data_IF_369108865604
#
_entry.id   IF_369108865604
#
_cell.length_a   1.000
_cell.length_b   1.000
_cell.length_c   1.000
_cell.angle_alpha   90.00
_cell.angle_beta   90.00
_cell.angle_gamma   90.00
#
_symmetry.space_group_name_H-M   'P 1'
#
loop_
_entity.id
_entity.type
_entity.pdbx_description
1 polymer ?
#
# COMPACT_ATOMS: atom_id res chain seq x y z
N UNK A 1 -15.28 13.94 1.03
CA UNK A 1 -15.22 12.25 1.60
C UNK A 1 -13.60 12.19 0.99
N UNK A 2 -12.36 11.25 1.88
CA UNK A 2 -11.58 11.14 1.72
C UNK A 2 -11.73 9.54 0.11
N UNK A 3 -11.30 9.89 -0.49
CA UNK A 3 -10.87 9.48 -1.97
C UNK A 3 -9.53 8.68 -2.37
N UNK A 4 -9.58 7.05 -3.05
CA UNK A 4 -8.29 6.71 -3.30
C UNK A 4 -8.27 7.53 -4.65
N UNK A 5 -7.09 8.26 -5.31
CA UNK A 5 -6.71 8.43 -6.65
C UNK A 5 -7.08 7.06 -7.37
N UNK A 6 -7.48 7.70 -8.49
CA UNK A 6 -7.08 6.91 -9.70
C UNK A 6 -6.45 5.98 -10.31
N UNK A 7 -5.23 6.99 -10.17
CA UNK A 7 -3.47 6.86 -10.93
C UNK A 7 -2.97 5.84 -9.86
N UNK A 8 -3.42 5.64 -8.38
CA UNK A 8 -3.10 4.54 -7.66
C UNK A 8 -3.46 3.30 -8.08
N UNK A 9 -4.96 3.04 -8.54
CA UNK A 9 -5.74 1.69 -8.53
C UNK A 9 -5.93 1.57 -9.64
N UNK A 10 -5.18 2.02 -11.23
CA UNK A 10 -5.69 1.91 -12.34
C UNK A 10 -4.66 0.99 -12.41
N UNK A 11 -3.75 0.72 -12.01
CA UNK A 11 -2.61 -0.27 -12.10
C UNK A 11 -3.04 -2.00 -11.42
N UNK A 12 -4.04 -1.68 -10.74
CA UNK A 12 -4.61 -3.24 -10.41
C UNK A 12 -5.22 -3.90 -11.09
N UNK A 13 -5.12 -5.17 -11.13
CA UNK A 13 -5.87 -6.53 -12.02
C UNK A 13 -7.70 -5.83 -11.51
N UNK A 14 -8.44 -5.62 -12.44
CA UNK A 14 -9.42 -5.39 -12.37
C UNK A 14 -9.93 -6.87 -11.25
N UNK A 15 -10.15 -7.92 -11.15
CA UNK A 15 -10.58 -9.21 -10.56
C UNK A 15 -9.86 -9.31 -9.11
N UNK A 16 -8.95 -8.25 -8.48
CA UNK A 16 -9.19 -8.07 -7.08
C UNK A 16 -10.38 -7.45 -6.42
N UNK A 17 -10.81 -8.51 -5.09
CA UNK A 17 -11.54 -8.07 -4.19
C UNK A 17 -11.14 -7.10 -3.54
N UNK A 18 -11.73 -6.00 -3.58
CA UNK A 18 -11.40 -4.70 -2.29
C UNK A 18 -12.99 -4.96 -1.23
N UNK A 19 -12.12 -4.03 -0.10
CA UNK A 19 -12.77 -3.91 1.17
C UNK A 19 -12.05 -2.78 1.78
N UNK A 20 -12.84 -1.97 2.98
CA UNK A 20 -12.33 -1.17 3.73
C UNK A 20 -11.31 -1.74 4.82
N UNK A 21 -10.37 -0.73 5.29
CA UNK A 21 -9.40 -1.42 6.15
C UNK A 21 -10.16 -1.76 7.55
N UNK A 22 -9.65 -2.72 8.40
CA UNK A 22 -10.38 -2.98 9.58
C UNK A 22 -10.24 -2.21 10.79
N UNK A 23 -8.88 -1.05 10.39
CA UNK A 23 -8.25 -0.19 10.97
C UNK A 23 -8.00 1.10 10.82
N UNK A 24 -7.89 2.26 10.99
CA UNK A 24 -7.98 3.55 10.80
C UNK A 24 -8.82 3.68 9.47
N UNK A 25 -8.62 4.69 8.94
CA UNK A 25 -9.62 5.13 7.03
C UNK A 25 -8.73 4.28 5.98
N UNK A 26 -8.95 3.62 5.00
CA UNK A 26 -8.41 3.75 3.96
C UNK A 26 -9.56 2.17 3.32
N UNK A 27 -8.89 1.47 2.33
CA UNK A 27 -9.08 0.36 1.51
C UNK A 27 -7.97 -0.67 1.52
N UNK A 28 -8.53 -2.00 1.09
CA UNK A 28 -7.26 -3.20 0.66
C UNK A 28 -7.84 -3.56 -0.51
N UNK A 29 -7.32 -4.15 -1.49
CA UNK A 29 -7.42 -4.91 -2.92
C UNK A 29 -6.32 -6.59 -2.61
N UNK A 30 -7.29 -7.28 -2.72
CA UNK A 30 -6.68 -8.53 -2.47
C UNK A 30 -6.64 -9.49 -3.93
N UNK A 31 -5.56 -10.05 -4.18
CA UNK A 31 -5.94 -11.01 -5.45
C UNK A 31 -6.93 -12.50 -4.76
N UNK A 32 -7.67 -12.56 -5.08
CA UNK A 32 -8.68 -14.08 -4.82
C UNK A 32 -7.94 -15.42 -5.33
N UNK A 33 -7.20 -15.43 -5.69
CA UNK A 33 -6.61 -16.38 -6.39
C UNK A 33 -5.04 -16.92 -5.52
N UNK A 34 -4.35 -15.56 -5.48
CA UNK A 34 -2.95 -15.50 -4.44
C UNK A 34 -3.19 -14.42 -3.27
N UNK A 35 -3.95 -14.93 -1.92
CA UNK A 35 -3.78 -13.69 -1.16
C UNK A 35 -2.50 -13.24 -0.21
N UNK A 36 -1.19 -14.06 -1.12
CA UNK A 36 -0.05 -13.43 -0.42
C UNK A 36 0.25 -11.81 -1.99
N UNK A 37 -0.58 -11.86 -2.32
CA UNK A 37 -0.73 -10.83 -3.00
C UNK A 37 -1.48 -9.51 -2.91
N UNK A 38 -1.50 -8.21 -2.43
CA UNK A 38 -2.14 -7.27 -1.89
C UNK A 38 -1.48 -5.88 -1.41
N UNK A 39 -3.07 -5.08 -2.07
CA UNK A 39 -2.12 -3.81 -1.77
C UNK A 39 -2.94 -2.77 -1.03
N UNK A 40 -2.69 -2.00 0.29
CA UNK A 40 -3.38 -1.23 1.34
C UNK A 40 -3.13 0.38 0.86
N UNK A 41 -4.35 1.29 0.52
CA UNK A 41 -3.90 2.59 0.72
C UNK A 41 -4.69 3.01 1.79
N UNK A 42 -3.85 3.89 2.82
CA UNK A 42 -4.21 3.99 4.52
C UNK A 42 -4.24 5.64 3.84
N UNK A 43 -5.26 6.13 4.67
CA UNK A 43 -5.47 7.49 4.79
C UNK A 43 -4.73 8.18 6.23
N UNK A 44 -3.63 9.48 5.61
CA UNK A 44 -2.62 9.74 6.81
C UNK A 44 -3.70 10.27 7.92
N UNK A 45 -2.76 9.96 9.51
CA UNK A 45 -3.75 10.37 10.51
C UNK A 45 -2.28 11.15 11.15
N UNK A 46 -2.96 12.42 10.83
CA UNK A 46 -1.36 13.61 11.26
C UNK A 46 -1.32 13.63 12.79
N UNK A 47 -2.01 12.78 14.19
CA UNK A 47 -1.41 12.60 15.10
C UNK A 47 -1.06 11.47 15.73
N UNK A 48 -0.72 10.61 14.90
CA UNK A 48 -0.94 9.15 14.99
C UNK A 48 1.28 9.41 15.44
N UNK A 49 1.99 8.17 16.05
CA UNK A 49 3.22 8.56 16.83
C UNK A 49 4.25 7.99 15.59
N UNK A 50 3.96 7.40 14.80
CA UNK A 50 4.77 6.83 13.28
C UNK A 50 5.23 8.25 12.41
N UNK A 51 5.61 9.01 11.87
CA UNK A 51 5.70 9.84 10.92
C UNK A 51 5.17 9.22 9.38
N UNK A 52 5.71 8.27 9.24
CA UNK A 52 4.88 7.49 8.15
C UNK A 52 3.86 7.24 7.98
N UNK A 53 3.21 7.33 8.92
CA UNK A 53 1.61 7.00 8.82
C UNK A 53 0.53 8.40 8.77
N UNK A 54 1.39 9.28 9.38
CA UNK A 54 0.91 10.48 9.23
C UNK A 54 0.57 11.63 7.82
N UNK A 55 0.75 10.59 6.65
CA UNK A 55 0.73 11.06 5.20
C UNK A 55 -0.09 9.56 4.36
N UNK A 56 -1.16 9.88 3.80
CA UNK A 56 -1.59 9.38 2.62
C UNK A 56 -0.51 8.61 2.42
N UNK A 57 -0.55 6.78 2.49
CA UNK A 57 0.32 6.08 2.77
C UNK A 57 0.16 4.59 1.89
N UNK A 58 0.52 3.50 0.99
CA UNK A 58 0.37 2.56 0.39
C UNK A 58 1.23 1.59 1.06
N UNK A 59 1.08 -0.04 1.17
CA UNK A 59 1.75 -0.56 1.69
C UNK A 59 1.34 -1.99 0.41
N UNK A 60 2.59 -2.64 -0.13
CA UNK A 60 2.04 -3.19 -0.68
C UNK A 60 2.89 -4.76 -0.28
N UNK A 61 2.26 -6.03 -0.79
CA UNK A 61 2.67 -7.28 -0.79
C UNK A 61 2.62 -8.14 -2.02
N UNK A 62 3.46 -8.64 -2.26
CA UNK A 62 3.84 -9.66 -3.60
C UNK A 62 4.16 -10.75 -2.80
N UNK A 63 3.30 -11.94 -3.28
CA UNK A 63 3.79 -13.49 -2.86
C UNK A 63 4.34 -13.55 -1.56
N UNK A 64 3.50 -12.67 -0.49
CA UNK A 64 3.57 -13.25 1.00
C UNK A 64 4.18 -12.45 1.50
N UNK A 65 5.11 -11.17 0.56
CA UNK A 65 6.37 -10.70 1.02
C UNK A 65 6.04 -8.85 0.77
N UNK A 66 6.57 -8.13 2.34
CA UNK A 66 6.22 -6.64 1.64
C UNK A 66 6.93 -6.18 1.16
N UNK A 67 6.88 -5.14 -0.18
CA UNK A 67 7.60 -5.02 -1.32
C UNK A 67 7.93 -3.02 -0.66
N UNK A 68 8.89 -2.76 -0.85
CA UNK A 68 9.66 -1.54 -0.11
C UNK A 68 9.76 -0.68 -1.43
N UNK A 69 9.76 0.80 -1.08
CA UNK A 69 9.75 1.27 -2.03
C UNK A 69 10.39 1.50 -2.93
N UNK A 70 11.76 0.89 -3.14
CA UNK A 70 12.45 0.58 -4.20
C UNK A 70 12.13 -0.49 -5.37
N UNK A 71 11.06 -0.97 -4.58
CA UNK A 71 10.48 -2.31 -5.28
C UNK A 71 11.38 -3.68 -4.99
N UNK A 72 11.86 -3.38 -4.31
CA UNK A 72 12.50 -4.81 -3.65
C UNK A 72 11.82 -5.27 -2.61
N UNK A 73 11.88 -6.59 -2.46
CA UNK A 73 11.37 -7.02 -1.19
C UNK A 73 12.06 -7.21 0.36
N UNK A 74 11.00 -6.84 1.69
CA UNK A 74 11.62 -6.15 2.86
C UNK A 74 11.70 -7.31 3.70
N UNK A 75 12.91 -7.92 4.28
CA UNK A 75 13.13 -8.72 5.30
C UNK A 75 12.50 -8.21 6.52
N UNK A 76 11.78 -8.90 7.11
CA UNK A 76 11.63 -8.25 8.74
C UNK A 76 10.01 -7.57 9.37
N UNK A 77 9.96 -7.06 10.14
CA UNK A 77 8.33 -6.22 10.09
C UNK A 77 7.79 -4.79 9.61
N UNK A 78 7.41 -4.01 8.89
CA UNK A 78 6.48 -3.23 8.70
C UNK A 78 6.95 -2.27 9.65
N UNK A 79 7.26 -2.72 11.25
CA UNK A 79 7.21 -1.43 12.13
C UNK A 79 8.63 -0.91 11.88
N UNK A 80 9.33 -1.98 11.89
CA UNK A 80 11.20 -1.68 12.55
C UNK A 80 11.49 -1.36 10.44
N UNK A 81 11.00 -1.34 9.72
CA UNK A 81 10.95 -0.97 8.28
C UNK A 81 10.02 0.28 7.85
N UNK A 82 9.45 1.24 8.55
CA UNK A 82 8.42 1.70 8.55
C UNK A 82 8.57 2.87 7.17
N UNK A 83 9.67 3.80 7.40
CA UNK A 83 10.30 4.89 5.76
C UNK A 83 10.19 3.85 4.73
N UNK A 84 10.62 2.55 4.61
CA UNK A 84 11.04 1.41 3.63
C UNK A 84 9.22 1.29 2.89
N UNK A 85 8.91 0.66 3.98
CA UNK A 85 7.42 0.00 3.39
C UNK A 85 5.92 1.00 2.84
N UNK A 86 6.00 2.34 4.40
CA UNK A 86 5.08 2.89 3.70
C UNK A 86 5.17 3.64 2.92
N UNK A 87 4.95 3.44 1.69
CA UNK A 87 5.27 4.29 0.72
C UNK A 87 3.87 5.40 0.54
N UNK A 88 4.15 6.75 0.45
CA UNK A 88 3.85 8.10 0.17
C UNK A 88 3.23 7.79 -1.19
N UNK A 89 1.26 8.23 -1.05
CA UNK A 89 0.70 7.87 -2.00
C UNK A 89 1.05 8.41 -3.07
N UNK A 90 1.45 9.92 -2.74
CA UNK A 90 2.39 10.64 -3.94
C UNK A 90 3.31 9.83 -4.99
N UNK A 91 4.22 9.25 -4.17
CA UNK A 91 4.80 8.52 -4.85
C UNK A 91 4.53 7.22 -5.51
N UNK A 92 3.76 6.60 -5.15
CA UNK A 92 3.31 4.99 -5.54
C UNK A 92 2.27 5.78 -6.47
N UNK A 93 1.58 6.35 -6.83
CA UNK A 93 0.62 7.22 -7.52
C UNK A 93 1.65 7.26 -9.23
N UNK A 94 2.82 7.46 -9.09
CA UNK A 94 4.04 7.19 -9.82
C UNK A 94 4.93 6.07 -10.62
N UNK A 95 4.38 5.30 -9.82
CA UNK A 95 4.81 3.73 -10.14
C UNK A 95 4.01 3.44 -11.54
N UNK A 96 4.60 2.23 -12.11
CA UNK A 96 4.26 1.70 -13.34
C UNK A 96 3.63 0.40 -12.80
N UNK A 97 3.55 -0.46 -12.21
CA UNK A 97 3.24 -1.87 -11.88
C UNK A 97 2.56 -1.38 -10.57
N UNK A 98 1.79 -1.75 -9.83
CA UNK A 98 1.22 -2.04 -8.68
C UNK A 98 1.94 -2.55 -7.97
N UNK A 99 3.46 -3.68 -7.98
CA UNK A 99 4.20 -4.27 -6.84
C UNK A 99 5.55 -3.58 -6.99
N UNK A 100 6.36 -2.42 -8.60
CA UNK A 100 6.98 -2.12 -8.61
C UNK A 100 6.69 -0.80 -9.11
N UNK A 101 8.13 0.34 -8.74
CA UNK A 101 8.42 1.61 -9.45
C UNK A 101 8.45 1.99 -11.03
N UNK A 102 8.98 0.64 -11.19
CA UNK A 102 9.63 0.51 -12.98
C UNK A 102 8.60 -0.63 -13.37
#
# INVERSE_FOLDING_TARGET
MWDVPDAAISKFPGSWAVSPNKKGTGFRWQDPKNKGNGVRIDKGEPHISQPTQQVDHVIVRSNGQVIGRDGKPVVGSIKDHAEQVHIPLSEYKKWKSWNSPN
#
